data_IF_358786104960
#
_entry.id   IF_358786104960
#
_cell.length_a   1.000
_cell.length_b   1.000
_cell.length_c   1.000
_cell.angle_alpha   90.00
_cell.angle_beta   90.00
_cell.angle_gamma   90.00
#
_symmetry.space_group_name_H-M   'P 1'
#
loop_
_entity.id
_entity.type
_entity.pdbx_description
1 polymer ?
#
# COMPACT_ATOMS: atom_id res chain seq x y z
N UNK A 1 -12.34 -23.80 -2.90
CA UNK A 1 -12.91 -24.06 -1.93
C UNK A 1 -12.12 -23.69 -0.59
N UNK A 2 -11.10 -24.33 -0.41
CA UNK A 2 -10.66 -24.44 1.31
C UNK A 2 -10.04 -22.83 1.47
N UNK A 3 -9.84 -21.87 0.47
CA UNK A 3 -9.28 -20.75 1.04
C UNK A 3 -10.33 -20.05 1.16
N UNK A 4 -11.72 -19.96 0.06
CA UNK A 4 -13.08 -19.41 0.75
C UNK A 4 -13.43 -19.59 2.02
N UNK A 5 -13.39 -20.53 2.32
CA UNK A 5 -13.94 -20.89 3.87
C UNK A 5 -13.02 -20.68 4.61
N UNK A 6 -11.89 -20.50 4.51
CA UNK A 6 -11.08 -20.07 5.99
C UNK A 6 -11.53 -18.83 6.22
N UNK A 7 -11.34 -17.84 4.62
CA UNK A 7 -12.06 -16.58 4.53
C UNK A 7 -13.30 -16.20 4.97
N UNK A 8 -14.53 -16.95 4.85
CA UNK A 8 -15.49 -16.89 5.72
C UNK A 8 -15.86 -17.48 7.05
N UNK A 9 -14.96 -18.57 7.53
CA UNK A 9 -14.91 -18.86 8.81
C UNK A 9 -13.90 -17.91 9.62
N UNK A 10 -13.49 -16.83 9.15
CA UNK A 10 -12.29 -16.07 9.76
C UNK A 10 -11.18 -16.57 10.23
N UNK A 11 -11.06 -17.45 9.98
CA UNK A 11 -10.07 -18.49 10.17
C UNK A 11 -8.25 -18.29 9.62
N UNK A 12 -7.28 -18.02 9.93
CA UNK A 12 -6.04 -17.88 9.52
C UNK A 12 -5.69 -19.03 8.79
N UNK A 13 -4.82 -18.78 7.30
CA UNK A 13 -4.18 -20.12 6.39
C UNK A 13 -2.85 -20.05 7.19
N UNK A 14 -2.87 -21.68 7.48
CA UNK A 14 -1.24 -22.19 8.77
C UNK A 14 -0.57 -22.30 7.33
N UNK A 15 0.61 -21.86 7.92
CA UNK A 15 2.20 -21.42 7.72
C UNK A 15 2.10 -19.89 7.28
N UNK A 16 1.09 -19.22 7.00
CA UNK A 16 1.30 -17.93 6.53
C UNK A 16 1.48 -17.10 7.70
N UNK A 17 2.15 -15.88 7.59
CA UNK A 17 2.41 -14.88 8.48
C UNK A 17 0.42 -14.43 8.60
N UNK A 18 0.27 -13.92 10.48
CA UNK A 18 -0.88 -13.60 10.51
C UNK A 18 -1.44 -11.86 10.25
N UNK A 19 -0.11 -11.34 10.19
CA UNK A 19 -0.86 -9.59 10.54
C UNK A 19 0.74 -8.83 10.39
N UNK A 20 1.58 -9.43 9.15
CA UNK A 20 2.66 -8.92 8.88
C UNK A 20 1.88 -8.13 7.35
N UNK A 21 2.47 -7.59 6.80
CA UNK A 21 2.98 -6.89 5.30
C UNK A 21 2.98 -8.14 4.39
N UNK A 22 2.67 -7.83 3.08
CA UNK A 22 3.17 -8.74 1.78
C UNK A 22 5.15 -8.72 1.53
N UNK A 23 5.23 -9.77 1.70
CA UNK A 23 7.21 -9.47 1.58
C UNK A 23 7.32 -9.47 -0.16
N UNK A 24 8.12 -8.77 -0.46
CA UNK A 24 8.27 -8.38 -1.90
C UNK A 24 9.29 -9.06 -2.46
N UNK A 25 9.90 -9.73 -1.22
CA UNK A 25 11.15 -10.80 -1.78
C UNK A 25 10.63 -12.33 -2.46
N UNK A 26 9.45 -12.36 -1.79
CA UNK A 26 8.43 -13.67 -2.20
C UNK A 26 7.86 -13.55 -3.29
N UNK A 27 7.27 -14.95 -3.98
CA UNK A 27 6.11 -15.01 -5.17
C UNK A 27 4.88 -14.14 -4.87
N UNK A 28 4.48 -13.47 -5.81
CA UNK A 28 3.16 -12.63 -5.59
C UNK A 28 1.99 -13.65 -5.30
N UNK A 29 1.98 -15.00 -5.30
CA UNK A 29 0.94 -16.23 -4.88
C UNK A 29 1.35 -15.94 -3.63
N UNK A 30 2.36 -15.80 -2.81
CA UNK A 30 3.12 -16.06 -1.28
C UNK A 30 2.17 -14.60 -0.34
N UNK A 31 2.70 -13.82 -1.09
CA UNK A 31 2.55 -12.48 -1.07
C UNK A 31 0.80 -12.02 -1.10
N UNK A 32 -0.20 -12.42 -1.83
CA UNK A 32 -1.33 -12.60 -2.03
C UNK A 32 -2.09 -13.37 -0.51
N UNK A 33 -1.60 -14.49 -0.19
CA UNK A 33 -2.11 -15.60 0.77
C UNK A 33 -1.53 -14.62 2.11
N UNK A 34 -0.63 -13.89 2.03
CA UNK A 34 -0.18 -12.91 3.58
C UNK A 34 -1.27 -11.76 3.64
N UNK A 35 -2.13 -10.93 2.66
CA UNK A 35 -2.67 -10.34 2.41
C UNK A 35 -4.04 -10.63 2.83
N UNK A 36 -4.42 -12.09 2.31
CA UNK A 36 -5.40 -12.76 3.54
C UNK A 36 -5.60 -12.90 4.54
N UNK A 37 -4.46 -13.10 4.90
CA UNK A 37 -4.19 -13.23 6.62
C UNK A 37 -4.55 -12.44 6.97
N UNK A 38 -3.51 -11.11 6.86
CA UNK A 38 -3.29 -9.48 7.56
C UNK A 38 -5.19 -9.27 7.29
N UNK A 39 -5.82 -9.85 5.83
CA UNK A 39 -7.23 -8.77 6.27
C UNK A 39 -7.83 -9.57 7.07
N UNK A 40 -8.34 -10.87 7.88
CA UNK A 40 -8.70 -11.60 8.72
C UNK A 40 -8.61 -10.82 9.83
N UNK A 41 -6.55 -10.20 10.36
CA UNK A 41 -6.58 -10.14 11.26
C UNK A 41 -6.71 -8.63 11.73
N UNK A 42 -6.81 -7.85 10.76
CA UNK A 42 -7.44 -6.68 10.39
C UNK A 42 -9.37 -6.68 10.60
N UNK A 43 -9.74 -7.46 10.06
CA UNK A 43 -11.51 -7.77 10.19
C UNK A 43 -11.66 -7.80 11.79
N UNK A 44 -10.98 -8.82 12.89
CA UNK A 44 -11.10 -9.12 14.46
C UNK A 44 -10.80 -7.81 14.91
N UNK A 45 -9.51 -7.23 14.56
CA UNK A 45 -9.36 -5.65 15.68
C UNK A 45 -10.56 -5.07 14.93
N UNK A 46 -11.03 -4.58 14.12
CA UNK A 46 -11.85 -3.48 13.73
C UNK A 46 -13.02 -4.02 14.58
N UNK A 47 -13.31 -5.41 14.62
CA UNK A 47 -14.55 -6.01 15.11
C UNK A 47 -14.55 -5.50 16.63
N UNK A 48 -13.22 -5.69 17.63
CA UNK A 48 -13.01 -5.36 18.69
C UNK A 48 -12.96 -3.58 18.99
N UNK A 49 -12.56 -3.34 18.51
CA UNK A 49 -12.50 -1.81 18.28
C UNK A 49 -13.96 -0.82 18.02
N UNK A 50 -14.56 -1.57 16.96
CA UNK A 50 -15.76 -1.03 17.02
C UNK A 50 -16.99 -1.08 18.57
N UNK A 51 -16.69 -2.61 18.74
CA UNK A 51 -17.35 -2.72 20.17
C UNK A 51 -16.58 -2.31 21.76
N UNK A 52 -15.76 -1.69 21.20
CA UNK A 52 -14.94 -0.94 22.62
C UNK A 52 -15.20 0.28 22.32
N UNK A 53 -15.45 1.12 21.33
CA UNK A 53 -15.76 2.59 21.06
C UNK A 53 -17.79 2.20 21.09
N UNK A 54 -18.32 1.50 20.76
CA UNK A 54 -19.69 1.38 21.34
C UNK A 54 -20.06 1.60 23.05
N UNK A 55 -19.04 0.64 23.59
CA UNK A 55 -18.84 0.97 25.19
C UNK A 55 -18.66 1.82 25.47
N UNK A 56 -17.83 2.51 25.26
CA UNK A 56 -17.56 3.96 25.39
C UNK A 56 -18.63 4.76 25.13
N UNK A 57 -19.25 5.01 24.23
CA UNK A 57 -20.27 5.62 24.22
C UNK A 57 -21.79 5.19 24.94
N UNK A 58 -22.27 4.16 25.24
CA UNK A 58 -22.85 4.19 25.92
C UNK A 58 -22.63 4.64 28.05
N UNK A 59 -21.33 4.13 28.35
CA UNK A 59 -20.90 4.76 29.45
C UNK A 59 -20.46 6.41 29.49
N UNK A 60 -20.51 6.85 28.61
CA UNK A 60 -21.27 8.29 28.47
C UNK A 60 -21.75 8.62 28.32
N UNK A 61 -23.09 8.17 27.73
CA UNK A 61 -24.25 8.36 27.98
C UNK A 61 -24.97 8.41 29.25
N UNK A 62 -24.60 7.91 29.86
CA UNK A 62 -24.43 7.45 31.43
C UNK A 62 -24.08 8.52 32.63
N UNK A 63 -23.24 8.62 32.12
CA UNK A 63 -22.07 10.02 32.96
C UNK A 63 -22.80 11.31 32.73
N UNK A 64 -23.23 12.36 33.45
CA UNK A 64 -23.02 13.73 33.23
C UNK A 64 -21.55 13.97 32.82
N UNK A 65 -21.09 15.04 32.08
CA UNK A 65 -19.81 15.43 31.97
C UNK A 65 -19.40 15.96 33.61
N UNK A 66 -20.24 17.04 34.05
CA UNK A 66 -19.63 17.54 35.43
C UNK A 66 -19.50 16.57 36.17
N UNK A 67 -20.06 15.52 36.69
CA UNK A 67 -19.75 14.14 37.51
C UNK A 67 -17.94 13.77 37.39
N UNK A 68 -17.60 14.14 36.43
CA UNK A 68 -16.15 13.97 35.67
C UNK A 68 -15.11 14.89 36.78
N UNK A 69 -15.48 15.89 36.85
CA UNK A 69 -14.52 17.07 37.47
C UNK A 69 -13.93 16.65 39.04
N UNK A 70 -14.24 15.48 39.65
CA UNK A 70 -13.81 14.73 40.52
C UNK A 70 -13.19 13.55 40.40
N UNK A 71 -12.03 13.63 40.50
CA UNK A 71 -10.87 12.68 40.89
C UNK A 71 -11.43 11.13 40.40
N UNK A 72 -11.19 10.48 39.18
CA UNK A 72 -10.79 9.15 38.87
C UNK A 72 -12.13 8.64 38.12
N UNK A 73 -12.76 9.44 37.20
CA UNK A 73 -14.15 8.46 36.43
C UNK A 73 -13.15 7.23 36.36
N UNK A 74 -14.32 5.93 35.89
CA UNK A 74 -14.33 5.00 35.90
C UNK A 74 -14.02 4.18 34.49
N UNK A 75 -12.34 4.25 33.91
CA UNK A 75 -12.27 3.23 33.30
C UNK A 75 -12.12 4.59 31.42
N UNK A 76 -11.17 4.43 30.70
CA UNK A 76 -11.12 4.89 29.65
C UNK A 76 -11.91 6.01 28.72
N UNK A 77 -12.31 6.65 29.48
CA UNK A 77 -13.64 7.37 29.11
C UNK A 77 -12.87 9.21 29.21
N UNK A 78 -12.41 9.56 27.98
CA UNK A 78 -11.58 10.95 28.08
C UNK A 78 -12.22 11.91 27.27
N UNK A 79 -12.51 13.24 28.43
CA UNK A 79 -12.91 14.33 27.82
C UNK A 79 -11.93 15.57 27.41
N UNK A 80 -12.28 16.27 26.71
CA UNK A 80 -11.20 17.57 26.62
C UNK A 80 -12.58 18.69 26.82
N UNK A 81 -11.83 19.35 27.59
CA UNK A 81 -12.89 20.92 27.43
C UNK A 81 -12.51 21.95 26.05
N UNK A 82 -13.16 22.69 25.37
CA UNK A 82 -13.58 23.42 24.26
C UNK A 82 -13.13 24.51 24.94
N UNK A 83 -12.56 25.46 23.82
CA UNK A 83 -12.50 27.10 24.13
C UNK A 83 -14.09 27.89 24.88
N UNK A 84 -14.47 27.18 24.37
CA UNK A 84 -15.98 27.58 24.84
C UNK A 84 -16.51 27.18 25.96
N UNK A 85 -15.94 26.25 26.84
CA UNK A 85 -15.95 25.20 28.26
C UNK A 85 -16.79 24.33 28.15
N UNK A 86 -17.10 24.04 27.13
CA UNK A 86 -17.74 22.42 26.57
C UNK A 86 -16.93 21.58 27.01
N UNK A 87 -17.23 20.21 27.36
CA UNK A 87 -16.91 19.00 28.33
C UNK A 87 -17.43 18.16 26.77
N UNK A 88 -16.40 17.63 25.62
CA UNK A 88 -16.58 17.03 24.95
C UNK A 88 -15.93 15.35 24.73
N UNK A 89 -16.50 14.23 24.96
CA UNK A 89 -15.91 13.13 24.57
C UNK A 89 -14.98 12.70 23.29
N UNK A 90 -13.53 12.63 23.98
CA UNK A 90 -12.69 11.99 22.73
C UNK A 90 -12.61 10.68 21.95
N UNK A 91 -13.06 10.57 20.80
CA UNK A 91 -13.00 9.50 20.16
C UNK A 91 -11.75 9.05 19.41
N UNK A 92 -11.70 7.47 19.55
CA UNK A 92 -10.22 7.07 18.87
C UNK A 92 -9.09 8.01 19.53
N UNK A 93 -9.03 8.29 20.27
CA UNK A 93 -8.18 8.51 21.28
C UNK A 93 -7.11 7.62 21.29
N UNK A 94 -5.93 7.38 20.92
CA UNK A 94 -4.57 6.81 21.35
C UNK A 94 -3.87 7.25 22.52
N UNK A 95 -3.10 7.53 22.50
CA UNK A 95 -1.55 7.97 23.21
C UNK A 95 -1.28 9.66 23.13
N UNK A 96 -1.76 10.01 24.79
CA UNK A 96 -1.26 11.43 24.69
C UNK A 96 0.25 12.06 24.13
N UNK A 97 0.35 12.80 23.57
CA UNK A 97 1.58 13.39 22.94
C UNK A 97 2.39 14.33 23.67
N UNK A 98 3.60 13.65 23.32
CA UNK A 98 4.78 14.71 24.13
C UNK A 98 4.68 16.25 23.87
N UNK A 99 4.40 16.84 24.91
CA UNK A 99 4.48 18.22 25.44
C UNK A 99 3.63 19.03 24.19
N UNK A 100 2.69 18.50 23.53
CA UNK A 100 1.83 19.20 22.60
C UNK A 100 0.63 19.73 23.38
N UNK A 101 -0.27 20.87 23.21
CA UNK A 101 -1.33 21.43 24.00
C UNK A 101 -2.20 22.15 23.27
N UNK A 102 -3.56 21.96 22.86
CA UNK A 102 -4.28 22.56 22.07
C UNK A 102 -4.10 24.03 22.01
N UNK A 103 -4.06 24.81 21.20
CA UNK A 103 -3.27 26.61 21.19
C UNK A 103 -4.89 27.33 21.71
N UNK A 104 -5.95 26.60 21.46
CA UNK A 104 -7.14 27.49 22.07
C UNK A 104 -7.82 27.59 23.24
N UNK A 105 -8.00 25.93 23.67
CA UNK A 105 -7.99 25.55 25.26
C UNK A 105 -7.11 25.02 25.96
N UNK A 106 -5.93 25.15 25.67
CA UNK A 106 -4.82 24.35 26.33
C UNK A 106 -4.77 23.27 26.65
N UNK A 107 -6.18 22.39 26.75
CA UNK A 107 -6.21 21.08 26.72
C UNK A 107 -4.81 19.98 26.00
N UNK A 108 -4.52 19.21 26.72
CA UNK A 108 -3.22 17.78 26.14
C UNK A 108 -3.72 17.34 24.63
N UNK A 109 -3.23 17.03 23.91
CA UNK A 109 -2.79 16.91 22.10
C UNK A 109 -3.01 15.20 22.42
N UNK A 110 -4.19 14.57 22.26
CA UNK A 110 -3.68 13.16 21.72
C UNK A 110 -3.53 12.52 20.34
N UNK A 111 -2.77 11.66 20.58
CA UNK A 111 -2.54 10.68 18.82
C UNK A 111 -3.24 10.23 18.44
N UNK A 112 -4.54 10.33 17.54
CA UNK A 112 -5.47 9.41 17.20
C UNK A 112 -4.99 8.25 16.85
N UNK A 113 -5.94 7.01 17.24
CA UNK A 113 -5.63 5.91 16.17
C UNK A 113 -5.95 5.68 14.86
N UNK A 114 -4.50 5.53 14.39
CA UNK A 114 -4.76 5.62 12.57
C UNK A 114 -5.75 4.44 12.18
N UNK A 115 -6.70 4.89 10.55
CA UNK A 115 -6.97 3.74 10.16
C UNK A 115 -5.69 2.81 9.36
N UNK A 116 -6.11 1.79 8.96
CA UNK A 116 -4.56 0.97 8.80
C UNK A 116 -4.66 1.32 7.27
N UNK A 117 -3.55 1.16 6.58
CA UNK A 117 -3.20 1.63 5.37
C UNK A 117 -3.22 0.36 4.49
N UNK A 118 -3.13 0.80 2.92
CA UNK A 118 -3.82 -0.75 2.58
C UNK A 118 -2.39 -1.69 2.35
N UNK A 119 -3.00 -2.86 1.76
CA UNK A 119 -2.11 -4.19 1.77
C UNK A 119 -1.54 -3.91 0.21
N UNK A 120 -0.23 -3.98 0.17
CA UNK A 120 0.04 -3.60 -1.56
C UNK A 120 0.93 -4.94 -1.94
N UNK A 121 0.91 -5.65 -2.61
CA UNK A 121 1.61 -6.70 -3.53
C UNK A 121 2.32 -5.89 -4.54
N UNK A 122 3.15 -6.86 -4.85
CA UNK A 122 4.18 -6.24 -6.40
C UNK A 122 3.17 -6.02 -7.62
N UNK A 123 2.29 -6.32 -7.74
CA UNK A 123 1.41 -6.41 -8.92
C UNK A 123 1.19 -5.11 -8.28
N UNK A 124 0.31 -4.52 -7.30
CA UNK A 124 -0.32 -3.14 -7.04
C UNK A 124 0.37 -2.21 -7.00
N UNK A 125 1.94 -2.61 -6.52
CA UNK A 125 2.36 -1.43 -6.10
C UNK A 125 2.63 -0.76 -7.97
N UNK A 126 3.15 -1.71 -8.88
CA UNK A 126 3.47 -1.46 -10.18
C UNK A 126 2.30 -0.25 -11.01
N UNK A 127 0.91 -1.36 -10.67
CA UNK A 127 -0.14 -0.69 -11.01
C UNK A 127 -0.25 1.22 -10.62
N UNK A 128 -0.34 1.29 -9.46
CA UNK A 128 -0.53 2.54 -8.25
C UNK A 128 0.41 3.09 -9.01
N UNK A 129 1.72 2.73 -8.98
CA UNK A 129 3.23 3.78 -10.01
C UNK A 129 2.40 3.95 -10.95
N UNK A 130 2.17 3.14 -12.22
CA UNK A 130 1.63 3.28 -13.36
C UNK A 130 0.54 4.13 -13.57
N UNK A 131 -0.80 4.18 -12.38
CA UNK A 131 -1.93 5.05 -12.62
C UNK A 131 -1.20 6.28 -12.16
N UNK A 132 -0.30 6.42 -11.61
CA UNK A 132 0.46 7.76 -10.70
C UNK A 132 0.92 8.46 -12.08
N UNK A 133 1.90 7.53 -12.56
CA UNK A 133 2.84 8.52 -13.80
C UNK A 133 1.58 8.59 -14.98
N UNK A 134 0.46 7.87 -15.02
CA UNK A 134 -0.38 8.57 -16.11
C UNK A 134 -1.07 9.32 -16.08
N UNK A 135 -1.59 9.87 -14.91
CA UNK A 135 -2.94 10.51 -14.35
C UNK A 135 -2.44 11.47 -13.60
N UNK A 136 -1.48 11.28 -12.44
CA UNK A 136 -0.48 12.64 -11.97
C UNK A 136 -1.82 12.79 -10.67
N UNK A 137 -2.33 11.67 -10.50
CA UNK A 137 -3.19 11.55 -9.39
C UNK A 137 -3.05 11.36 -8.25
N UNK A 138 -2.99 12.73 -7.29
CA UNK A 138 -2.80 12.48 -5.49
C UNK A 138 -3.88 11.97 -4.60
N UNK A 139 -4.81 10.78 -5.58
CA UNK A 139 -5.89 11.10 -4.42
C UNK A 139 -5.93 9.75 -3.36
N UNK A 140 -4.61 8.79 -3.22
CA UNK A 140 -4.40 7.75 -2.31
C UNK A 140 -4.14 8.78 -1.34
N UNK A 141 -3.25 9.57 -1.80
CA UNK A 141 -2.38 10.84 -0.44
C UNK A 141 -3.43 11.56 -0.08
N UNK A 142 -4.77 12.24 -0.76
CA UNK A 142 -5.59 12.86 -0.03
C UNK A 142 -7.02 11.80 0.91
N UNK A 143 -7.22 11.17 0.32
CA UNK A 143 -7.66 10.23 1.40
C UNK A 143 -6.96 9.52 2.59
N UNK A 144 -5.68 9.48 2.79
CA UNK A 144 -5.13 9.36 3.79
C UNK A 144 -5.33 10.30 4.72
N UNK A 145 -4.48 11.34 4.28
CA UNK A 145 -4.70 12.54 4.57
C UNK A 145 -6.19 13.51 5.50
N UNK A 146 -7.22 12.63 4.65
CA UNK A 146 -8.73 13.57 5.07
C UNK A 146 -8.89 12.25 6.36
N UNK A 147 -8.70 10.91 6.15
CA UNK A 147 -8.85 9.97 7.28
C UNK A 147 -8.14 10.67 8.58
N UNK A 148 -6.54 10.81 8.67
CA UNK A 148 -6.13 11.09 9.41
C UNK A 148 -6.89 12.25 10.18
N UNK A 149 -6.74 13.84 9.21
CA UNK A 149 -7.75 14.84 9.94
C UNK A 149 -9.01 14.13 10.65
N UNK A 150 -9.71 13.61 10.16
CA UNK A 150 -10.60 13.34 10.57
C UNK A 150 -10.90 12.61 12.00
N UNK A 151 -9.97 11.59 12.14
CA UNK A 151 -9.54 10.89 13.34
C UNK A 151 -9.05 11.90 14.58
N UNK A 152 -7.85 12.85 14.00
CA UNK A 152 -7.36 13.90 14.87
C UNK A 152 -8.52 14.87 15.63
N UNK A 153 -9.55 15.39 14.79
CA UNK A 153 -10.52 15.75 15.10
C UNK A 153 -11.70 15.28 16.46
N UNK A 154 -11.60 14.07 15.76
CA UNK A 154 -12.25 12.86 17.04
C UNK A 154 -11.93 13.02 18.32
N UNK A 155 -10.45 12.61 18.06
CA UNK A 155 -9.56 12.42 19.30
C UNK A 155 -8.94 13.89 20.17
N UNK A 156 -9.32 14.75 19.48
CA UNK A 156 -9.12 16.41 19.97
C UNK A 156 -10.03 16.84 19.70
N UNK A 157 -11.37 16.87 20.60
CA UNK A 157 -12.17 18.03 20.46
C UNK A 157 -11.93 19.49 20.33
N UNK A 158 -12.75 20.15 19.52
CA UNK A 158 -11.72 21.84 19.62
C UNK A 158 -10.41 22.13 19.10
N UNK A 159 -9.98 21.55 18.57
CA UNK A 159 -8.49 21.36 17.50
C UNK A 159 -8.43 22.03 16.69
N UNK A 160 -7.42 23.45 16.02
CA UNK A 160 -7.33 23.62 14.81
C UNK A 160 -6.44 23.13 13.74
N UNK A 161 -6.77 23.95 12.47
CA UNK A 161 -5.75 23.21 11.59
C UNK A 161 -4.17 23.16 12.38
N UNK A 162 -3.48 24.35 13.10
CA UNK A 162 -2.22 25.11 13.25
C UNK A 162 -2.07 23.57 14.65
N UNK A 163 -3.17 22.90 15.17
CA UNK A 163 -2.43 21.83 15.97
C UNK A 163 -2.81 20.46 15.70
N UNK A 164 -3.13 20.26 14.07
CA UNK A 164 -2.91 18.88 13.41
C UNK A 164 -1.70 19.25 12.64
N UNK A 165 -1.38 20.69 11.87
CA UNK A 165 0.26 20.29 11.76
C UNK A 165 1.59 20.47 12.38
N UNK A 166 0.79 20.97 13.62
CA UNK A 166 2.25 21.03 14.28
C UNK A 166 1.95 19.43 14.85
N UNK A 167 1.55 18.59 15.32
CA UNK A 167 1.58 16.99 15.08
C UNK A 167 1.75 15.95 14.06
N UNK A 168 1.17 16.45 12.74
CA UNK A 168 1.47 15.69 11.62
C UNK A 168 2.42 16.10 10.75
N UNK A 169 2.87 17.25 10.64
CA UNK A 169 3.81 17.90 9.89
C UNK A 169 4.20 18.89 10.49
N UNK A 170 5.20 18.50 11.84
CA UNK A 170 5.99 19.68 12.36
C UNK A 170 6.92 20.60 11.53
N UNK A 171 7.69 20.11 10.66
CA UNK A 171 8.18 20.82 9.65
C UNK A 171 7.45 22.22 9.44
N UNK A 172 6.48 21.91 9.05
CA UNK A 172 4.95 23.22 8.10
C UNK A 172 4.67 24.24 9.84
N UNK A 173 5.11 23.88 10.94
CA UNK A 173 4.89 24.82 12.23
C UNK A 173 6.06 26.03 12.31
N UNK A 174 5.98 26.98 11.93
CA UNK A 174 7.17 28.03 12.73
C UNK A 174 6.96 28.63 13.86
N UNK A 175 7.64 28.81 14.77
CA UNK A 175 7.56 29.74 16.24
C UNK A 175 8.38 31.06 15.89
N UNK A 176 8.22 31.74 15.03
CA UNK A 176 8.78 33.42 15.10
C UNK A 176 7.84 33.65 13.32
N UNK A 177 7.69 35.14 13.52
CA UNK A 177 7.19 35.68 12.31
C UNK A 177 8.51 35.79 11.12
N UNK A 178 7.92 35.70 9.96
CA UNK A 178 9.05 36.28 9.21
C UNK A 178 8.91 37.41 9.28
N UNK A 179 10.18 37.86 9.69
CA UNK A 179 10.61 39.15 9.75
C UNK A 179 11.81 39.40 8.43
N UNK A 180 11.16 39.98 7.67
CA UNK A 180 11.83 41.31 6.78
C UNK A 180 13.32 41.44 7.34
N UNK A 181 14.27 40.81 6.62
CA UNK A 181 15.79 41.53 7.22
C UNK A 181 15.81 42.65 7.01
N UNK A 182 15.14 43.45 8.34
CA UNK A 182 15.81 45.12 8.01
C UNK A 182 15.70 45.04 9.65
N UNK A 183 16.50 44.66 10.73
CA UNK A 183 17.04 45.00 12.15
C UNK A 183 17.80 44.35 12.91
N UNK A 184 18.84 43.85 12.32
CA UNK A 184 19.63 43.30 13.80
C UNK A 184 20.09 44.29 14.26
N UNK A 185 19.54 45.02 15.48
CA UNK A 185 20.13 46.06 16.85
C UNK A 185 19.61 45.32 18.21
N UNK A 186 20.58 44.54 18.71
CA UNK A 186 21.23 44.11 20.03
C UNK A 186 19.38 44.66 21.24
N UNK A 187 19.49 43.86 21.91
CA UNK A 187 19.21 43.89 23.27
C UNK A 187 18.88 42.78 23.95
N UNK A 188 19.76 41.46 24.91
CA UNK A 188 19.30 41.06 26.30
C UNK A 188 18.32 41.79 26.99
N UNK A 189 17.67 41.48 27.44
CA UNK A 189 16.83 41.22 28.42
C UNK A 189 15.64 40.43 28.91
N UNK A 190 15.64 39.09 30.12
CA UNK A 190 15.16 38.66 30.36
C UNK A 190 13.08 39.02 31.30
N UNK A 191 12.65 38.16 30.28
CA UNK A 191 11.14 38.01 31.06
C UNK A 191 10.19 38.99 30.19
N UNK A 192 9.35 38.37 29.56
CA UNK A 192 8.33 37.65 29.34
C UNK A 192 7.88 36.60 28.56
N UNK A 193 7.51 35.46 28.93
CA UNK A 193 7.18 34.19 28.09
C UNK A 193 5.41 34.89 27.63
N UNK A 194 5.31 35.69 26.60
CA UNK A 194 3.98 36.21 26.18
C UNK A 194 3.97 35.51 24.84
N UNK A 195 3.16 34.40 24.82
CA UNK A 195 3.49 33.32 24.21
C UNK A 195 3.57 33.82 22.32
N UNK A 196 4.71 33.36 22.02
CA UNK A 196 4.85 33.70 20.50
C UNK A 196 3.68 32.84 19.64
N UNK A 197 2.90 33.57 18.83
CA UNK A 197 2.33 32.89 18.40
C UNK A 197 2.73 32.54 16.88
N UNK A 198 3.22 30.73 17.16
CA UNK A 198 3.90 29.88 15.92
C UNK A 198 2.63 30.30 14.53
N UNK A 199 2.96 30.27 13.40
CA UNK A 199 2.37 30.49 12.21
C UNK A 199 2.88 29.13 11.46
N UNK A 200 1.78 28.79 10.44
CA UNK A 200 2.01 28.11 9.31
C UNK A 200 2.87 28.12 8.38
N UNK A 201 3.18 26.81 7.80
CA UNK A 201 4.91 27.48 6.83
C UNK A 201 3.87 28.51 5.35
N UNK A 202 5.09 29.35 4.44
CA UNK A 202 4.30 29.79 3.63
C UNK A 202 3.84 28.87 2.68
N UNK A 203 4.20 27.36 2.44
CA UNK A 203 3.24 26.81 1.41
C UNK A 203 1.85 26.38 2.16
N UNK A 204 1.89 26.51 3.48
CA UNK A 204 0.19 26.28 4.24
C UNK A 204 -0.78 27.85 3.54
N UNK A 205 -0.25 28.65 3.78
CA UNK A 205 -0.83 29.42 3.79
C UNK A 205 -1.12 30.51 2.86
N UNK A 206 -0.58 29.43 1.55
CA UNK A 206 -1.37 29.99 -0.07
C UNK A 206 -2.89 29.30 0.21
N UNK A 207 -3.41 30.67 -0.77
CA UNK A 207 -4.71 30.34 -1.28
C UNK A 207 -5.02 29.14 -1.92
N UNK A 208 -6.53 28.73 -1.71
CA UNK A 208 -6.28 27.19 -2.43
C UNK A 208 -5.64 26.09 -2.04
N UNK A 209 -4.87 26.31 -0.37
CA UNK A 209 -4.19 24.55 -0.35
C UNK A 209 -4.97 23.84 0.31
N UNK A 210 -4.95 22.62 -0.55
CA UNK A 210 -5.40 21.46 -0.11
C UNK A 210 -5.63 21.24 1.08
N UNK A 211 -4.70 20.91 1.88
CA UNK A 211 -4.89 20.44 3.07
C UNK A 211 -5.69 21.50 3.85
N UNK A 212 -5.66 22.84 3.85
CA UNK A 212 -7.01 24.23 4.60
C UNK A 212 -8.36 23.01 3.94
N UNK A 213 -9.04 23.22 2.71
CA UNK A 213 -9.79 22.66 2.44
C UNK A 213 -10.21 21.38 2.45
N UNK A 214 -9.67 20.13 3.23
CA UNK A 214 -9.81 19.25 3.39
C UNK A 214 -10.19 19.18 4.84
N UNK A 215 -9.35 19.75 5.94
CA UNK A 215 -9.54 20.29 6.71
C UNK A 215 -11.09 20.72 7.22
N UNK A 216 -11.02 22.10 6.42
CA UNK A 216 -12.91 22.83 6.80
C UNK A 216 -13.69 21.63 6.37
N UNK A 217 -13.01 20.61 5.31
CA UNK A 217 -14.46 19.45 5.15
C UNK A 217 -14.81 18.30 5.86
N UNK A 218 -13.26 18.00 6.49
CA UNK A 218 -13.81 17.24 7.60
C UNK A 218 -14.54 16.87 8.93
N UNK A 219 -14.66 15.90 9.03
CA UNK A 219 -15.94 15.66 10.38
C UNK A 219 -14.91 14.72 11.24
N UNK A 220 -15.18 14.93 12.59
CA UNK A 220 -14.74 14.56 13.78
C UNK A 220 -15.35 13.32 13.54
N UNK A 221 -14.21 12.23 13.19
CA UNK A 221 -14.82 11.10 12.99
C UNK A 221 -13.49 9.63 13.34
N UNK A 222 -13.46 9.26 14.12
CA UNK A 222 -12.82 7.68 14.49
C UNK A 222 -12.82 6.74 13.51
N UNK A 223 -10.72 6.23 13.07
CA UNK A 223 -11.34 5.55 11.73
C UNK A 223 -12.27 4.24 11.97
N UNK A 224 -12.16 3.40 12.92
CA UNK A 224 -13.57 2.67 12.93
C UNK A 224 -14.84 2.47 12.45
N UNK A 225 -14.84 4.19 12.17
CA UNK A 225 -16.45 4.63 11.87
C UNK A 225 -15.72 5.46 10.54
N UNK A 226 -14.52 5.52 10.16
CA UNK A 226 -14.45 6.41 8.85
C UNK A 226 -14.74 5.18 7.50
N UNK A 227 -14.73 5.94 6.11
CA UNK A 227 -14.69 5.26 5.01
C UNK A 227 -13.25 4.34 5.09
N UNK A 228 -13.49 3.06 4.71
CA UNK A 228 -12.28 2.23 4.64
C UNK A 228 -11.24 2.42 3.22
N UNK A 229 -9.68 2.95 3.98
CA UNK A 229 -8.84 3.33 2.84
C UNK A 229 -8.63 2.03 1.75
N UNK A 230 -8.59 0.73 2.47
CA UNK A 230 -8.58 -0.24 2.21
C UNK A 230 -9.69 -1.27 2.94
N UNK A 231 -9.98 -1.71 1.36
CA UNK A 231 -11.63 -3.01 1.31
C UNK A 231 -10.84 -4.08 1.09
N UNK A 232 -10.95 -4.45 2.62
CA UNK A 232 -10.57 -6.27 2.63
C UNK A 232 -11.77 -6.51 2.02
N UNK A 233 -12.58 -6.59 1.79
CA UNK A 233 -13.72 -7.86 1.57
C UNK A 233 -13.56 -7.82 0.28
N UNK A 234 -13.39 -6.62 -0.31
CA UNK A 234 -12.99 -6.76 -1.76
C UNK A 234 -12.11 -7.40 -2.38
N UNK A 235 -10.85 -6.89 -1.93
CA UNK A 235 -9.42 -7.03 -2.15
C UNK A 235 -9.27 -9.08 -1.90
N UNK A 236 -9.78 -9.70 -0.97
CA UNK A 236 -9.64 -10.93 -0.66
C UNK A 236 -11.04 -11.48 -1.71
N UNK A 237 -11.93 -11.34 -2.44
CA UNK A 237 -12.46 -12.15 -3.07
C UNK A 237 -11.80 -11.32 -4.73
N UNK A 238 -11.12 -10.26 -4.61
CA UNK A 238 -10.17 -10.07 -6.27
C UNK A 238 -8.90 -11.33 -6.02
N UNK A 239 -8.43 -11.51 -4.99
CA UNK A 239 -7.73 -12.64 -4.71
C UNK A 239 -7.96 -14.06 -4.71
N UNK A 240 -9.14 -14.37 -4.26
CA UNK A 240 -9.39 -15.66 -4.52
C UNK A 240 -10.31 -15.86 -5.72
N UNK A 241 -10.90 -15.03 -6.40
CA UNK A 241 -11.45 -14.66 -8.14
C UNK A 241 -10.18 -14.88 -8.77
N UNK A 242 -9.20 -14.28 -8.85
CA UNK A 242 -7.82 -14.52 -9.27
C UNK A 242 -7.06 -15.92 -9.42
N UNK A 243 -6.84 -16.58 -8.00
CA UNK A 243 -6.57 -17.95 -7.81
C UNK A 243 -7.24 -18.91 -8.29
N UNK A 244 -8.94 -18.78 -8.23
CA UNK A 244 -9.75 -19.68 -9.21
C UNK A 244 -9.62 -19.34 -10.89
N UNK A 245 -8.90 -19.12 -11.28
CA UNK A 245 -9.09 -18.48 -12.54
C UNK A 245 -7.74 -18.48 -13.32
N UNK A 246 -6.13 -18.73 -12.68
CA UNK A 246 -5.21 -18.63 -12.96
C UNK A 246 -4.83 -19.66 -14.16
N UNK A 247 -4.01 -18.97 -15.01
CA UNK A 247 -3.80 -20.43 -15.97
C UNK A 247 -2.66 -21.50 -15.33
N UNK A 248 -2.69 -22.42 -15.69
CA UNK A 248 -1.68 -23.18 -15.53
C UNK A 248 -0.15 -22.70 -15.49
N UNK A 249 0.17 -21.92 -16.86
CA UNK A 249 1.33 -21.12 -17.21
C UNK A 249 1.74 -20.22 -16.26
N UNK A 250 0.58 -19.14 -15.30
CA UNK A 250 1.22 -18.31 -14.57
C UNK A 250 1.41 -18.84 -13.22
N UNK A 251 0.47 -20.11 -13.13
CA UNK A 251 0.77 -20.59 -11.94
C UNK A 251 2.31 -21.36 -11.57
N UNK A 252 2.24 -21.77 -13.32
CA UNK A 252 3.55 -22.34 -12.78
C UNK A 252 4.91 -21.14 -12.91
N UNK A 253 4.58 -19.83 -13.35
CA UNK A 253 5.72 -19.10 -13.23
C UNK A 253 6.12 -18.34 -11.50
N UNK A 254 4.60 -18.69 -11.32
CA UNK A 254 4.87 -18.41 -9.50
C UNK A 254 5.23 -19.10 -9.16
N UNK A 255 5.95 -20.72 -9.09
CA UNK A 255 6.34 -21.54 -8.61
C UNK A 255 8.14 -21.94 -9.07
N UNK A 256 7.95 -21.53 -10.06
CA UNK A 256 9.44 -21.87 -11.04
C UNK A 256 10.52 -21.46 -10.73
N UNK A 257 10.67 -19.74 -10.43
CA UNK A 257 11.70 -19.05 -9.59
C UNK A 257 12.06 -19.50 -7.99
N UNK A 258 11.09 -19.84 -7.65
CA UNK A 258 11.45 -20.78 -6.10
C UNK A 258 11.96 -21.66 -6.24
N UNK A 259 11.28 -22.67 -7.02
CA UNK A 259 11.80 -24.35 -6.71
C UNK A 259 13.09 -24.22 -7.51
N UNK A 260 13.58 -23.51 -8.73
CA UNK A 260 14.89 -23.14 -9.37
C UNK A 260 15.75 -22.71 -7.69
N UNK A 261 15.38 -21.45 -7.45
CA UNK A 261 16.12 -21.25 -6.39
C UNK A 261 17.26 -22.33 -5.38
N UNK A 262 15.54 -22.68 -4.65
CA UNK A 262 16.22 -24.19 -3.99
C UNK A 262 17.07 -25.04 -4.53
N UNK A 263 16.50 -25.70 -6.22
CA UNK A 263 17.17 -26.65 -6.75
C UNK A 263 19.12 -25.83 -6.52
N UNK A 264 18.99 -24.85 -6.94
CA UNK A 264 20.65 -23.82 -6.82
C UNK A 264 21.35 -23.91 -5.44
N UNK A 265 20.44 -23.87 -4.56
CA UNK A 265 20.47 -23.52 -3.16
C UNK A 265 20.69 -25.30 -2.45
N UNK A 266 20.70 -26.19 -3.10
CA UNK A 266 20.22 -27.61 -2.74
C UNK A 266 22.11 -28.33 -3.79
N UNK A 267 22.69 -27.51 -4.85
CA UNK A 267 23.46 -27.62 -5.65
C UNK A 267 24.53 -27.14 -5.13
N UNK A 268 24.50 -25.85 -4.28
CA UNK A 268 26.04 -24.86 -3.94
C UNK A 268 26.31 -25.80 -2.70
N UNK A 269 25.54 -26.25 -1.65
CA UNK A 269 25.92 -27.09 -0.12
C UNK A 269 26.31 -28.46 -1.24
N UNK A 270 26.43 -29.19 -2.53
CA UNK A 270 26.87 -30.47 -2.78
C UNK A 270 28.12 -30.01 -3.33
N UNK A 271 28.61 -28.82 -4.19
CA UNK A 271 29.38 -28.28 -5.10
C UNK A 271 30.53 -27.54 -4.75
N UNK A 272 30.27 -26.94 -3.65
CA UNK A 272 31.10 -25.95 -2.72
C UNK A 272 32.62 -27.15 -2.14
N UNK A 273 32.69 -28.23 -1.98
CA UNK A 273 34.09 -28.55 -1.80
C UNK A 273 34.80 -29.52 -2.98
N UNK A 274 34.48 -28.37 -4.13
CA UNK A 274 35.46 -28.53 -5.42
C UNK A 274 35.75 -27.19 -6.33
N UNK A 275 36.67 -27.12 -6.08
CA UNK A 275 36.95 -25.66 -6.80
C UNK A 275 36.77 -25.48 -7.87
N UNK A 276 36.57 -26.30 -9.17
CA UNK A 276 36.37 -26.25 -10.64
C UNK A 276 35.23 -26.53 -10.43
N UNK A 277 34.82 -26.95 -9.93
CA UNK A 277 32.82 -27.19 -9.97
C UNK A 277 32.40 -26.29 -9.21
N UNK A 278 32.44 -25.80 -8.04
CA UNK A 278 32.00 -24.46 -7.14
C UNK A 278 32.32 -23.40 -8.28
N UNK A 279 33.29 -22.75 -9.25
CA UNK A 279 33.09 -22.15 -10.14
C UNK A 279 32.13 -21.93 -11.53
N UNK A 280 32.39 -23.43 -11.92
CA UNK A 280 31.02 -23.67 -12.99
C UNK A 280 29.45 -23.50 -12.54
N UNK A 281 29.55 -23.77 -11.07
CA UNK A 281 28.03 -23.77 -10.73
C UNK A 281 27.78 -22.41 -10.53
N UNK A 282 29.02 -21.10 -9.91
CA UNK A 282 29.09 -19.79 -9.62
C UNK A 282 28.32 -19.42 -10.88
N UNK A 283 28.83 -19.78 -12.25
CA UNK A 283 28.80 -19.10 -13.53
C UNK A 283 27.27 -19.84 -13.87
N UNK A 284 26.87 -20.73 -13.64
CA UNK A 284 25.48 -21.30 -13.90
C UNK A 284 24.61 -20.31 -13.04
N UNK A 285 24.55 -20.41 -11.29
CA UNK A 285 23.84 -19.69 -11.19
C UNK A 285 23.79 -17.76 -11.22
N UNK A 286 24.77 -17.24 -11.42
CA UNK A 286 24.84 -15.62 -12.08
C UNK A 286 23.88 -15.89 -13.44
N UNK A 287 23.98 -16.94 -14.23
CA UNK A 287 23.20 -16.72 -15.49
C UNK A 287 21.49 -16.67 -14.71
N UNK A 288 21.37 -17.67 -14.09
CA UNK A 288 19.82 -17.89 -13.69
C UNK A 288 19.46 -16.99 -12.72
N UNK A 289 20.55 -16.07 -12.15
CA UNK A 289 19.75 -14.47 -11.49
C UNK A 289 20.08 -13.27 -12.78
N UNK A 290 21.05 -13.62 -13.69
CA UNK A 290 20.49 -12.31 -14.89
C UNK A 290 19.15 -12.63 -15.68
N UNK A 291 19.03 -14.07 -15.72
CA UNK A 291 18.34 -14.08 -16.89
C UNK A 291 17.08 -14.23 -16.38
N UNK A 292 16.36 -14.91 -14.57
CA UNK A 292 15.38 -14.67 -13.99
C UNK A 292 14.82 -13.08 -13.80
N UNK A 293 16.04 -12.02 -13.10
CA UNK A 293 15.70 -10.63 -12.91
C UNK A 293 15.18 -10.02 -14.24
N UNK A 294 15.24 -10.35 -15.57
CA UNK A 294 14.79 -9.81 -16.81
C UNK A 294 13.28 -10.30 -17.13
N UNK A 295 12.43 -9.55 -17.43
CA UNK A 295 11.02 -9.55 -18.02
C UNK A 295 11.13 -10.26 -19.97
N UNK A 296 11.18 -10.91 -20.67
CA UNK A 296 10.39 -11.94 -20.07
C UNK A 296 11.11 -13.22 -20.09
N UNK A 297 11.22 -13.43 -18.93
CA UNK A 297 12.39 -14.78 -18.62
C UNK A 297 11.69 -16.24 -19.35
N UNK A 298 10.25 -15.75 -19.18
CA UNK A 298 9.69 -16.89 -20.14
C UNK A 298 10.20 -17.91 -21.30
N UNK A 299 10.51 -16.45 -22.25
CA UNK A 299 10.94 -16.70 -23.23
C UNK A 299 12.22 -17.53 -23.36
N UNK A 300 13.08 -17.35 -22.08
CA UNK A 300 14.49 -18.37 -22.18
C UNK A 300 14.41 -19.80 -21.27
N UNK A 301 13.23 -20.05 -20.88
CA UNK A 301 12.95 -21.29 -20.19
C UNK A 301 13.64 -22.52 -20.39
N UNK A 302 13.87 -22.60 -21.83
CA UNK A 302 14.62 -23.76 -22.64
C UNK A 302 15.77 -23.88 -22.13
N UNK A 303 16.65 -22.52 -22.32
CA UNK A 303 18.28 -22.21 -21.72
C UNK A 303 18.21 -22.44 -20.18
N UNK A 304 17.03 -22.00 -19.34
CA UNK A 304 17.21 -21.91 -18.23
C UNK A 304 17.47 -23.46 -17.47
N UNK A 305 16.55 -24.60 -18.45
CA UNK A 305 16.46 -25.68 -18.49
C UNK A 305 17.40 -26.50 -18.13
N UNK A 306 18.31 -26.41 -19.64
CA UNK A 306 19.64 -26.80 -20.39
C UNK A 306 20.65 -26.61 -19.13
N UNK A 307 20.91 -24.81 -18.49
CA UNK A 307 21.61 -24.88 -17.70
C UNK A 307 21.28 -25.13 -16.16
N UNK A 308 20.12 -25.92 -15.44
CA UNK A 308 19.54 -26.54 -14.57
C UNK A 308 20.49 -28.15 -14.57
N UNK A 309 19.92 -28.83 -16.09
CA UNK A 309 20.49 -29.75 -16.46
C UNK A 309 22.14 -30.49 -16.37
N UNK A 310 22.81 -29.47 -16.78
CA UNK A 310 24.48 -29.05 -16.63
C UNK A 310 24.39 -29.05 -14.98
N UNK A 311 23.79 -28.41 -14.25
CA UNK A 311 23.81 -27.90 -12.72
C UNK A 311 23.95 -29.51 -12.06
N UNK A 312 22.48 -30.59 -12.22
CA UNK A 312 22.35 -31.68 -11.96
C UNK A 312 23.72 -32.44 -12.39
N UNK A 313 23.51 -32.67 -13.69
CA UNK A 313 24.82 -33.44 -14.19
C UNK A 313 26.11 -32.97 -13.50
N UNK A 314 26.34 -32.11 -13.04
CA UNK A 314 27.72 -31.85 -12.00
C UNK A 314 27.69 -32.55 -10.74
N UNK A 315 26.38 -32.49 -10.14
CA UNK A 315 25.87 -33.04 -8.79
C UNK A 315 26.05 -35.06 -9.02
N UNK A 316 25.75 -35.53 -10.37
CA UNK A 316 25.55 -36.78 -10.67
C UNK A 316 26.67 -37.11 -10.60
N UNK A 317 27.50 -37.00 -11.84
CA UNK A 317 28.80 -37.45 -12.81
C UNK A 317 29.97 -36.28 -12.91
N UNK A 318 30.26 -35.48 -11.13
CA UNK A 318 31.35 -34.67 -10.91
C UNK A 318 32.60 -35.48 -12.31
N UNK A 319 33.27 -36.41 -11.92
CA UNK A 319 34.65 -36.54 -12.96
C UNK A 319 34.33 -36.38 -14.34
N UNK A 320 33.19 -36.84 -14.75
CA UNK A 320 32.89 -36.95 -16.62
C UNK A 320 32.63 -35.65 -16.56
N UNK A 321 31.80 -34.51 -16.01
CA UNK A 321 31.53 -33.02 -15.96
C UNK A 321 32.81 -32.40 -16.51
N UNK A 322 33.79 -32.48 -15.14
CA UNK A 322 35.34 -32.21 -14.96
C UNK A 322 35.97 -32.48 -15.99
N UNK A 323 36.26 -34.14 -17.24
CA UNK A 323 36.99 -34.26 -17.89
C UNK A 323 36.49 -33.96 -18.92
N UNK A 324 35.29 -33.64 -19.46
CA UNK A 324 34.57 -32.77 -20.46
C UNK A 324 34.60 -31.28 -20.81
N UNK A 325 34.46 -30.89 -19.24
CA UNK A 325 34.88 -29.13 -19.40
C UNK A 325 36.61 -28.93 -19.70
N UNK A 326 37.49 -29.46 -19.39
CA UNK A 326 39.22 -29.81 -19.76
C UNK A 326 39.53 -29.67 -20.60
N UNK A 327 38.46 -31.01 -21.43
CA UNK A 327 38.77 -30.57 -22.86
C UNK A 327 38.35 -29.52 -23.60
N UNK A 328 37.19 -29.48 -23.42
CA UNK A 328 36.60 -28.04 -24.06
C UNK A 328 37.56 -26.73 -23.68
N UNK A 329 38.09 -26.50 -22.42
CA UNK A 329 39.07 -25.57 -22.46
C UNK A 329 40.36 -25.41 -23.46
N UNK A 330 40.88 -26.89 -23.17
CA UNK A 330 41.61 -26.92 -24.15
C UNK A 330 41.45 -27.00 -25.64
N UNK A 331 40.66 -26.89 -26.09
CA UNK A 331 40.44 -26.96 -27.48
C UNK A 331 40.05 -25.18 -27.89
N UNK A 332 40.14 -24.08 -26.55
CA UNK A 332 40.19 -22.44 -27.20
C UNK A 332 40.82 -21.98 -27.26
N UNK A 333 40.49 -20.99 -28.20
CA UNK A 333 41.77 -19.72 -28.59
C UNK A 333 41.25 -18.24 -27.20
N UNK A 334 42.25 -17.43 -27.42
CA UNK A 334 41.92 -16.63 -26.63
C UNK A 334 41.00 -15.68 -26.69
N UNK A 335 39.64 -14.78 -25.88
CA UNK A 335 39.07 -14.10 -26.72
C UNK A 335 37.42 -13.88 -26.22
N UNK A 336 36.79 -15.14 -26.16
CA UNK A 336 35.59 -15.29 -26.04
C UNK A 336 34.99 -15.38 -24.84
N UNK A 337 34.45 -14.45 -24.10
CA UNK A 337 34.21 -15.23 -22.34
C UNK A 337 32.61 -15.59 -22.57
N UNK A 338 31.95 -14.88 -23.48
CA UNK A 338 30.08 -15.01 -24.45
C UNK A 338 30.15 -16.84 -24.18
N UNK A 339 31.57 -17.54 -24.66
CA UNK A 339 30.91 -18.98 -25.33
C UNK A 339 30.55 -19.93 -24.17
N UNK A 340 31.29 -19.25 -23.03
CA UNK A 340 31.34 -20.66 -21.80
C UNK A 340 29.89 -21.13 -21.86
N UNK A 341 28.92 -20.37 -21.55
CA UNK A 341 27.47 -21.06 -21.50
C UNK A 341 26.69 -21.65 -22.59
N UNK A 342 27.28 -20.65 -24.08
CA UNK A 342 27.41 -21.69 -25.27
C UNK A 342 27.43 -23.19 -25.23
N UNK A 343 28.24 -23.87 -24.51
CA UNK A 343 28.85 -25.03 -24.31
C UNK A 343 28.14 -25.70 -23.64
N UNK A 344 27.76 -25.17 -22.37
CA UNK A 344 26.58 -25.58 -21.70
C UNK A 344 24.82 -26.19 -22.81
N UNK A 345 24.67 -25.25 -23.71
CA UNK A 345 23.71 -25.53 -24.48
C UNK A 345 24.34 -26.88 -25.57
N UNK A 346 25.33 -27.57 -25.31
CA UNK A 346 25.65 -28.92 -26.60
C UNK A 346 26.16 -30.14 -26.19
N UNK A 347 25.79 -30.36 -25.05
CA UNK A 347 26.92 -31.55 -24.52
C UNK A 347 26.18 -32.44 -23.70
N UNK A 348 24.86 -32.23 -22.82
CA UNK A 348 24.42 -33.19 -21.80
C UNK A 348 23.06 -33.95 -21.82
N UNK A 349 22.97 -34.83 -23.15
CA UNK A 349 21.97 -35.05 -23.34
C UNK A 349 20.85 -36.63 -22.43
N UNK A 350 20.55 -36.69 -21.87
CA UNK A 350 19.53 -37.64 -21.90
C UNK A 350 18.15 -37.40 -22.21
N UNK A 351 17.55 -37.73 -23.20
CA UNK A 351 16.21 -37.74 -23.91
C UNK A 351 15.48 -36.42 -24.38
N UNK A 352 14.87 -36.30 -25.95
CA UNK A 352 14.22 -35.26 -26.76
C UNK A 352 13.03 -36.04 -25.92
N UNK A 353 12.09 -34.61 -26.50
CA UNK A 353 10.83 -34.58 -26.68
C UNK A 353 10.44 -33.80 -27.87
N UNK A 354 9.01 -34.36 -28.87
CA UNK A 354 9.14 -33.69 -30.44
C UNK A 354 8.20 -32.22 -29.98
N UNK A 355 7.96 -31.45 -31.36
CA UNK A 355 7.38 -30.32 -31.37
C UNK A 355 6.18 -29.89 -31.06
N UNK A 356 5.06 -29.15 -30.72
CA UNK A 356 3.98 -28.58 -31.32
C UNK A 356 3.91 -26.91 -30.80
N UNK A 357 3.52 -26.61 -32.11
CA UNK A 357 2.41 -25.21 -32.05
C UNK A 357 1.88 -23.99 -31.71
N UNK A 358 2.59 -22.86 -32.26
CA UNK A 358 2.19 -21.63 -32.01
C UNK A 358 0.69 -21.36 -32.21
N UNK A 359 0.77 -20.26 -31.07
CA UNK A 359 -0.84 -19.54 -30.71
C UNK A 359 -0.38 -18.79 -30.09
N UNK A 360 -1.23 -17.49 -31.17
CA UNK A 360 -0.81 -15.75 -30.21
C UNK A 360 -1.33 -15.78 -28.90
N UNK A 361 -1.21 -14.56 -28.55
CA UNK A 361 -1.87 -13.83 -27.31
C UNK A 361 -2.60 -13.07 -27.83
N UNK A 362 -3.55 -12.94 -27.42
CA UNK A 362 -4.63 -11.67 -26.85
C UNK A 362 -4.68 -11.76 -25.41
N UNK A 363 -4.87 -10.08 -25.50
CA UNK A 363 -4.71 -9.11 -24.08
C UNK A 363 -5.63 -9.91 -23.11
N UNK A 364 -5.50 -10.12 -21.69
CA UNK A 364 -6.25 -11.20 -20.68
C UNK A 364 -7.43 -9.65 -20.31
N UNK A 365 -8.59 -10.27 -19.75
CA UNK A 365 -9.85 -8.90 -19.57
C UNK A 365 -9.58 -8.64 -17.98
N UNK A 366 -8.72 -8.69 -17.15
CA UNK A 366 -8.33 -8.48 -15.95
C UNK A 366 -7.96 -7.40 -15.27
N UNK A 367 -7.11 -6.11 -16.60
CA UNK A 367 -6.53 -5.01 -16.59
C UNK A 367 -8.08 -3.97 -16.37
N UNK A 368 -9.11 -4.36 -16.74
CA UNK A 368 -10.33 -3.23 -16.05
C UNK A 368 -10.84 -3.90 -15.00
N UNK A 369 -10.88 -4.86 -14.09
CA UNK A 369 -11.57 -4.63 -13.21
C UNK A 369 -10.79 -4.13 -12.00
N UNK A 370 -10.11 -3.64 -11.98
CA UNK A 370 -8.94 -3.04 -10.34
C UNK A 370 -9.08 -1.50 -11.06
N UNK A 371 -9.39 -1.10 -11.96
CA UNK A 371 -9.85 0.20 -11.78
C UNK A 371 -10.72 0.94 -11.26
N UNK A 372 -11.81 0.26 -10.79
CA UNK A 372 -12.76 0.21 -10.15
C UNK A 372 -12.71 0.39 -8.73
N UNK A 373 -11.53 -0.31 -7.93
CA UNK A 373 -11.19 -0.14 -6.72
C UNK A 373 -10.40 1.10 -6.23
N UNK A 374 -10.15 2.14 -7.28
CA UNK A 374 -9.75 3.42 -6.52
C UNK A 374 -10.55 4.47 -6.80
N UNK A 375 -11.91 4.23 -8.33
CA UNK A 375 -12.47 5.17 -9.01
C UNK A 375 -13.66 5.36 -7.42
N UNK A 376 -14.17 4.37 -6.78
CA UNK A 376 -15.51 4.54 -5.95
C UNK A 376 -14.96 5.75 -5.07
N UNK A 377 -14.25 6.25 -4.87
CA UNK A 377 -14.30 7.47 -3.18
C UNK A 377 -14.29 9.08 -4.29
N UNK A 378 -14.00 8.95 -5.62
CA UNK A 378 -14.16 10.07 -6.84
C UNK A 378 -15.36 11.02 -7.12
N UNK A 379 -16.37 10.34 -6.35
CA UNK A 379 -17.68 10.83 -7.09
C UNK A 379 -18.45 11.55 -5.97
N UNK A 380 -18.07 12.27 -5.19
CA UNK A 380 -18.21 13.10 -4.40
C UNK A 380 -18.19 14.99 -5.11
N UNK A 381 -17.46 15.22 -6.01
CA UNK A 381 -17.26 15.99 -6.43
C UNK A 381 -17.44 16.72 -7.74
N UNK A 382 -18.21 16.11 -8.07
CA UNK A 382 -18.78 16.38 -9.59
C UNK A 382 -20.47 16.65 -9.80
N UNK A 383 -20.86 17.45 -8.56
CA UNK A 383 -22.32 17.75 -8.61
C UNK A 383 -22.07 19.45 -7.28
N UNK A 384 -21.97 20.35 -7.92
CA UNK A 384 -22.33 21.97 -7.73
C UNK A 384 -21.30 22.33 -8.59
N UNK A 385 -21.60 22.96 -9.63
CA UNK A 385 -21.44 23.80 -10.72
C UNK A 385 -22.51 25.06 -10.63
N UNK A 386 -22.33 26.35 -9.96
CA UNK A 386 -23.29 27.61 -10.25
C UNK A 386 -23.64 28.02 -11.50
N UNK A 387 -24.98 28.06 -12.02
CA UNK A 387 -24.98 29.23 -13.33
C UNK A 387 -24.27 30.55 -13.06
N UNK A 388 -23.87 31.01 -14.38
CA UNK A 388 -23.23 32.10 -14.55
C UNK A 388 -24.45 33.03 -15.34
N UNK A 389 -24.30 34.16 -15.17
CA UNK A 389 -25.35 35.20 -15.81
C UNK A 389 -25.42 35.31 -17.13
N UNK A 390 -26.52 35.65 -17.83
CA UNK A 390 -26.51 35.82 -19.48
C UNK A 390 -25.97 37.39 -19.55
N UNK A 391 -26.02 36.98 -21.24
CA UNK A 391 -26.41 38.30 -22.26
C UNK A 391 -27.57 38.01 -22.99
N UNK A 392 -28.30 38.78 -23.42
CA UNK A 392 -29.78 38.69 -24.21
C UNK A 392 -29.58 38.68 -25.73
N UNK A 393 -30.40 37.90 -26.30
CA UNK A 393 -31.47 38.19 -27.18
C UNK A 393 -31.26 38.44 -28.86
N UNK A 394 -31.93 38.21 -29.52
CA UNK A 394 -33.64 37.64 -29.86
C UNK A 394 -34.25 36.80 -30.49
N UNK A 395 -35.05 36.30 -30.56
CA UNK A 395 -35.74 36.06 -31.84
C UNK A 395 -36.72 34.70 -31.79
N UNK A 396 -38.16 35.39 -31.28
CA UNK A 396 -39.86 34.23 -31.21
C UNK A 396 -39.27 33.49 -32.34
N UNK A 397 -40.40 32.04 -32.06
CA UNK A 397 -41.42 32.43 -32.31
C UNK A 397 -42.25 30.54 -31.88
N UNK A 398 -42.91 30.50 -31.36
CA UNK A 398 -43.57 28.89 -30.64
C UNK A 398 -44.70 29.17 -31.95
N UNK A 399 -45.32 27.50 -32.29
CA UNK A 399 -46.51 27.56 -31.41
C UNK A 399 -46.56 26.02 -31.21
N UNK A 400 -47.82 26.20 -30.31
CA UNK A 400 -48.81 24.73 -29.77
C UNK A 400 -48.60 23.54 -30.65
N UNK A 401 -49.42 22.53 -29.89
CA UNK A 401 -49.97 21.88 -29.53
C UNK A 401 -50.12 20.27 -29.86
N UNK A 402 -50.19 19.44 -28.80
CA UNK A 402 -51.28 17.88 -29.36
C UNK A 402 -50.07 16.84 -30.19
N UNK A 403 -50.25 15.77 -29.66
CA UNK A 403 -50.43 14.67 -29.22
C UNK A 403 -50.29 13.57 -28.29
N UNK A 404 -50.95 12.70 -27.17
CA UNK A 404 -51.40 11.98 -27.03
C UNK A 404 -50.17 10.62 -27.26
N UNK A 405 -49.41 9.62 -25.81
CA UNK A 405 -49.75 8.76 -25.41
C UNK A 405 -49.25 7.25 -26.41
N UNK A 406 -48.24 6.65 -26.16
CA UNK A 406 -48.36 5.34 -25.84
C UNK A 406 -47.20 4.65 -24.67
N UNK A 407 -47.88 3.39 -23.71
CA UNK A 407 -47.02 2.68 -22.89
C UNK A 407 -45.83 1.65 -23.41
N UNK A 408 -45.48 1.57 -22.49
CA UNK A 408 -43.49 0.51 -22.58
C UNK A 408 -42.15 1.57 -22.73
N UNK A 409 -42.15 1.57 -21.25
CA UNK A 409 -41.08 0.59 -20.71
C UNK A 409 -40.83 0.93 -19.14
#
# INVERSE_FOLDING_TARGET
MQLRRLWGEELHIPGIPLDEFPDLHSCLLYQQLQVINCCVSRKKRHAIASKSLEAALRDAKRFSPESAKGVNAPGHLLYAKTSSGELVLRLGAGSKAPNLFMLESGEPIYSPIPQEGPLLTEDLIKETEEFVLRTGSVGAGCSQLLSDMQGFKAANPGCILEDFVRWHSPPDWTDSEPTDEANETSSSDGGNSSSTKGYLSSRMQKEGNLWRELWETSKPVPAVKQAPLFDEELAVEGILNHMENISPSELFEQFFISLLGLGTLMAEAKLSSNDYLSKLFYECKDYFVVTCQGRPWSEKVDDICQVYETMEAMIVNPDEVVKAMKQADEARTPGSETKRISFLKLGLNPRKPSPRSESSSEESPMKQQFSNFFEGKSSLFSKNKPPKPGSASPGEKTPSAEDSDWTLV
#
